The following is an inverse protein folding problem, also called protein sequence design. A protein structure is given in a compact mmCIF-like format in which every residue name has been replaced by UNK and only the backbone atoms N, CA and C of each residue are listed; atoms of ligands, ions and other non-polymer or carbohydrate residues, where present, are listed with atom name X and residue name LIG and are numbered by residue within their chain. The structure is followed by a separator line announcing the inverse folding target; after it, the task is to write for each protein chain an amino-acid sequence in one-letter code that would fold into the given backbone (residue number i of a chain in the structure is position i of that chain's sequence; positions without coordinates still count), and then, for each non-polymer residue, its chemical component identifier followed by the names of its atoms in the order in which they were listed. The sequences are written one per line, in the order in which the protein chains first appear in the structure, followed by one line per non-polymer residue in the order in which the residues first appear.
data_IF_220546837095
#
_entry.id   IF_220546837095
#
_cell.length_a   1.000
_cell.length_b   1.000
_cell.length_c   1.000
_cell.angle_alpha   90.00
_cell.angle_beta   90.00
_cell.angle_gamma   90.00
#
_symmetry.space_group_name_H-M   'P 1'
#
loop_
_entity.id
_entity.type
_entity.pdbx_description
1 polymer ?
#
# COMPACT_ATOMS: atom_id res chain seq x y z
N UNK A 1 10.74 -22.18 -5.53
CA UNK A 1 10.64 -20.78 -6.76
C UNK A 1 9.33 -20.39 -7.64
N UNK A 2 9.21 -22.33 -8.42
CA UNK A 2 8.23 -22.77 -9.15
C UNK A 2 6.85 -23.00 -8.10
N UNK A 3 6.61 -23.25 -7.28
CA UNK A 3 5.74 -23.44 -6.35
C UNK A 3 5.39 -21.95 -5.45
N UNK A 4 6.14 -21.16 -5.40
CA UNK A 4 5.95 -19.85 -4.65
C UNK A 4 5.32 -18.87 -5.77
N UNK A 5 5.73 -19.01 -7.13
CA UNK A 5 5.16 -18.49 -8.02
C UNK A 5 3.56 -18.96 -8.29
N UNK A 6 3.62 -20.36 -8.78
CA UNK A 6 2.18 -20.60 -9.02
C UNK A 6 1.29 -20.10 -7.55
N UNK A 7 1.71 -20.46 -6.44
CA UNK A 7 0.44 -19.87 -5.40
C UNK A 7 0.19 -18.85 -5.59
N UNK A 8 1.53 -17.83 -5.90
CA UNK A 8 0.93 -16.81 -6.29
C UNK A 8 0.05 -15.88 -7.07
N UNK A 9 0.53 -16.51 -8.46
CA UNK A 9 -0.64 -16.62 -9.75
C UNK A 9 -1.99 -17.21 -8.98
N UNK A 10 -1.94 -17.84 -8.48
CA UNK A 10 -3.80 -18.24 -7.74
C UNK A 10 -4.31 -17.39 -7.02
N UNK A 11 -2.85 -17.36 -6.00
CA UNK A 11 -3.93 -15.38 -5.20
C UNK A 11 -4.38 -14.56 -6.09
N UNK A 12 -3.65 -14.21 -7.34
CA UNK A 12 -3.59 -13.15 -8.08
C UNK A 12 -4.81 -13.37 -8.58
N UNK A 13 -5.70 -14.56 -9.09
CA UNK A 13 -6.46 -15.17 -10.20
C UNK A 13 -8.03 -14.65 -9.02
N UNK A 14 -7.46 -15.74 -7.88
CA UNK A 14 -8.49 -15.78 -6.78
C UNK A 14 -9.02 -14.20 -6.48
N UNK A 15 -8.46 -13.31 -6.06
CA UNK A 15 -8.35 -11.69 -5.68
C UNK A 15 -9.20 -11.01 -7.17
N UNK A 16 -8.62 -11.59 -8.50
CA UNK A 16 -9.60 -10.31 -9.35
C UNK A 16 -10.80 -10.85 -9.54
N UNK A 17 -11.23 -12.39 -8.82
CA UNK A 17 -12.53 -13.12 -9.23
C UNK A 17 -13.19 -12.03 -8.25
N UNK A 18 -12.38 -11.76 -6.93
CA UNK A 18 -13.44 -11.31 -5.69
C UNK A 18 -13.38 -9.71 -6.19
N UNK A 19 -12.77 -9.11 -6.72
CA UNK A 19 -12.70 -7.74 -7.73
C UNK A 19 -14.20 -7.52 -8.37
N UNK A 20 -14.08 -8.72 -9.49
CA UNK A 20 -14.95 -8.91 -10.16
C UNK A 20 -16.15 -9.29 -9.49
N UNK A 21 -16.10 -10.24 -8.56
CA UNK A 21 -17.69 -10.32 -7.81
C UNK A 21 -18.42 -9.40 -7.17
N UNK A 22 -17.46 -7.91 -7.32
CA UNK A 22 -17.60 -6.48 -5.95
C UNK A 22 -18.21 -6.70 -4.50
N UNK A 23 -16.96 -8.08 -4.04
CA UNK A 23 -17.11 -8.11 -2.58
C UNK A 23 -16.29 -7.34 -1.91
N UNK A 24 -15.85 -5.87 -2.12
CA UNK A 24 -15.74 -5.04 -1.20
C UNK A 24 -16.89 -4.09 -0.89
N UNK A 25 -18.02 -4.26 -0.14
CA UNK A 25 -19.16 -3.15 0.42
C UNK A 25 -18.56 -2.34 1.12
N UNK A 26 -18.18 -1.66 1.00
CA UNK A 26 -17.29 -0.60 2.09
C UNK A 26 -17.80 0.72 1.57
N UNK A 27 -17.75 1.81 2.39
CA UNK A 27 -18.00 3.19 2.43
C UNK A 27 -17.06 4.01 2.85
N UNK A 28 -15.92 3.07 3.91
CA UNK A 28 -14.94 4.08 3.83
C UNK A 28 -13.42 3.00 3.68
N UNK A 29 -12.28 3.73 3.00
CA UNK A 29 -11.49 3.42 2.57
C UNK A 29 -10.21 4.25 3.24
N UNK A 30 -9.02 3.42 3.55
CA UNK A 30 -7.81 4.32 3.91
C UNK A 30 -6.95 4.05 2.58
N UNK A 31 -5.99 5.01 2.12
CA UNK A 31 -5.20 4.66 0.84
C UNK A 31 -3.72 5.55 1.54
N UNK A 32 -2.95 4.76 1.18
CA UNK A 32 -1.38 5.50 1.20
C UNK A 32 -0.56 4.59 0.64
N UNK A 33 0.49 5.20 0.61
CA UNK A 33 1.83 4.44 0.10
C UNK A 33 2.91 3.93 1.17
N UNK A 34 3.29 3.03 1.15
CA UNK A 34 4.48 2.35 1.63
C UNK A 34 5.84 2.57 1.27
N UNK A 35 6.70 2.62 1.64
CA UNK A 35 8.31 2.64 0.99
C UNK A 35 8.63 1.46 1.71
N UNK A 36 9.50 0.56 0.23
CA UNK A 36 10.15 -0.16 0.29
C UNK A 36 11.73 -0.20 -0.29
N UNK A 37 12.41 -0.79 -0.86
CA UNK A 37 13.24 -0.92 -1.75
C UNK A 37 13.63 -2.10 -2.44
N UNK A 38 14.78 -2.23 -3.11
CA UNK A 38 15.16 -3.21 -4.51
C UNK A 38 16.94 -3.05 -4.16
N UNK A 39 16.78 -4.63 -3.59
CA UNK A 39 18.28 -4.63 -3.22
C UNK A 39 18.89 -3.87 -2.15
N UNK A 40 19.01 -2.66 -2.44
CA UNK A 40 19.22 -1.58 -1.41
C UNK A 40 18.46 -0.32 -1.33
N UNK A 41 18.75 0.20 -0.42
CA UNK A 41 17.77 1.59 0.04
C UNK A 41 18.44 2.60 -0.96
N UNK A 42 19.31 2.47 -2.08
CA UNK A 42 19.37 3.44 -3.09
C UNK A 42 18.43 2.98 -4.41
N UNK A 43 17.89 2.30 -4.24
CA UNK A 43 16.88 1.65 -5.38
C UNK A 43 15.37 1.87 -4.61
N UNK A 44 14.31 2.87 -4.46
CA UNK A 44 13.70 2.43 -3.52
C UNK A 44 11.82 2.32 -4.37
N UNK A 45 11.38 1.26 -3.95
CA UNK A 45 9.87 1.11 -4.21
C UNK A 45 9.18 1.75 -3.14
N UNK A 46 7.94 1.75 -4.21
CA UNK A 46 6.61 2.74 -3.48
C UNK A 46 5.58 1.49 -3.82
N UNK A 47 4.60 1.57 -2.56
CA UNK A 47 3.90 0.09 -2.26
C UNK A 47 2.69 1.42 -2.13
N UNK A 48 1.94 1.30 -3.47
CA UNK A 48 0.45 1.92 -3.19
C UNK A 48 -0.43 0.68 -2.52
N UNK A 49 -1.30 1.15 -1.75
CA UNK A 49 -2.21 0.32 -0.56
C UNK A 49 -3.71 0.74 -0.31
N UNK A 50 -4.40 -0.06 -0.55
CA UNK A 50 -5.82 0.54 -0.11
C UNK A 50 -6.12 -0.79 0.73
N UNK A 51 -7.14 -0.23 2.08
CA UNK A 51 -8.06 -0.85 2.99
C UNK A 51 -9.34 -0.46 3.39
N UNK A 52 -9.86 -1.13 4.04
CA UNK A 52 -10.90 -1.33 4.60
C UNK A 52 -11.07 -0.98 5.75
N UNK A 53 -11.83 -0.05 6.03
CA UNK A 53 -11.30 0.76 7.51
C UNK A 53 -12.27 -0.05 8.52
N UNK A 54 -13.37 -0.80 8.12
CA UNK A 54 -13.79 -1.46 9.33
C UNK A 54 -13.87 -3.05 9.88
N UNK A 55 -12.97 -3.18 8.56
CA UNK A 55 -12.74 -4.92 8.51
C UNK A 55 -11.13 -5.47 8.28
N UNK A 56 -10.30 -4.04 7.46
CA UNK A 56 -8.82 -4.25 7.36
C UNK A 56 -8.23 -5.16 6.18
N UNK A 57 -9.30 -5.63 5.42
CA UNK A 57 -9.19 -6.54 4.10
C UNK A 57 -8.92 -5.63 3.32
N UNK A 58 -7.42 -6.02 2.41
CA UNK A 58 -6.71 -5.41 1.66
C UNK A 58 -7.79 -5.05 0.51
N UNK A 59 -8.12 -3.75 -0.36
CA UNK A 59 -8.96 -3.79 -1.39
C UNK A 59 -7.87 -3.77 -3.06
N UNK A 60 -6.79 -3.19 -2.73
CA UNK A 60 -6.05 -3.48 -3.69
C UNK A 60 -4.40 -3.01 -3.44
N UNK A 61 -3.37 -3.86 -4.21
CA UNK A 61 -2.18 -3.52 -3.38
C UNK A 61 -1.10 -3.38 -4.83
N UNK A 62 -0.57 -2.36 -4.69
CA UNK A 62 0.41 -2.15 -6.24
C UNK A 62 1.96 -2.00 -5.82
N UNK A 63 3.10 -2.64 -6.19
CA UNK A 63 4.34 -2.23 -6.46
C UNK A 63 4.56 -1.26 -7.54
N UNK A 64 5.52 -0.14 -7.03
CA UNK A 64 6.11 0.02 -8.40
C UNK A 64 7.72 0.68 -7.98
N UNK A 65 8.55 0.95 -9.00
CA UNK A 65 9.35 1.72 -8.69
C UNK A 65 9.38 3.12 -8.45
N UNK A 66 10.05 3.51 -7.71
CA UNK A 66 9.96 5.30 -7.22
C UNK A 66 11.36 5.66 -7.38
N UNK A 67 11.17 7.33 -7.93
CA UNK A 67 12.43 7.95 -8.18
C UNK A 67 13.07 7.91 -6.85
N UNK A 68 14.69 7.85 -6.66
CA UNK A 68 15.45 8.71 -5.64
C UNK A 68 14.87 10.06 -5.02
N UNK A 69 15.64 9.33 -3.39
CA UNK A 69 14.41 10.16 -2.71
C UNK A 69 15.42 10.58 -1.35
N UNK A 70 15.86 11.79 -0.76
CA UNK A 70 16.31 12.35 -0.24
C UNK A 70 17.92 12.19 -0.16
N UNK A 71 18.89 12.15 1.33
CA UNK A 71 20.14 12.32 1.15
C UNK A 71 20.91 11.67 0.48
N UNK A 72 20.80 10.60 -0.18
CA UNK A 72 20.86 9.29 -0.80
C UNK A 72 21.05 9.28 -2.16
N UNK A 73 19.87 10.08 -2.57
CA UNK A 73 19.59 10.56 -4.00
C UNK A 73 21.13 11.07 -5.73
N UNK A 74 21.79 11.52 -4.60
CA UNK A 74 23.10 11.47 -5.61
C UNK A 74 24.10 10.50 -5.35
N UNK A 75 24.25 9.72 -4.97
CA UNK A 75 25.01 8.53 -4.35
C UNK A 75 24.24 7.46 -5.38
N UNK A 76 22.81 7.51 -4.97
CA UNK A 76 22.62 7.02 -6.03
C UNK A 76 22.12 6.52 -7.80
N UNK A 77 22.08 7.87 -7.98
CA UNK A 77 22.08 8.31 -9.48
C UNK A 77 23.44 8.56 -9.98
N UNK A 78 24.49 8.53 -8.96
CA UNK A 78 25.75 8.46 -9.65
C UNK A 78 26.10 6.69 -9.70
N UNK A 79 25.66 5.92 -9.04
CA UNK A 79 25.85 4.69 -8.96
C UNK A 79 24.99 3.44 -10.23
N UNK A 80 23.98 4.42 -10.14
CA UNK A 80 22.54 3.18 -11.02
C UNK A 80 21.92 4.06 -12.01
N UNK A 81 22.74 5.33 -12.10
CA UNK A 81 22.12 6.23 -13.41
C UNK A 81 20.82 6.89 -12.96
N UNK A 82 20.04 7.28 -14.21
CA UNK A 82 18.20 7.67 -13.48
C UNK A 82 17.43 6.56 -13.65
N UNK A 83 16.48 6.52 -12.88
CA UNK A 83 15.59 5.72 -12.27
C UNK A 83 14.30 6.44 -12.63
N UNK A 84 13.10 5.60 -13.64
CA UNK A 84 11.99 6.27 -13.30
C UNK A 84 11.21 5.99 -11.95
N UNK A 85 9.74 7.12 -12.47
CA UNK A 85 9.21 7.01 -11.44
C UNK A 85 7.70 6.29 -11.81
N UNK A 86 6.94 5.33 -11.57
CA UNK A 86 6.14 4.31 -12.10
C UNK A 86 4.85 4.90 -10.38
N UNK A 87 5.61 5.22 -9.60
CA UNK A 87 4.58 5.54 -8.19
C UNK A 87 3.29 6.00 -8.84
N UNK A 88 3.03 7.56 -9.24
CA UNK A 88 1.86 8.00 -9.81
C UNK A 88 0.97 6.75 -10.94
N UNK A 89 1.25 5.97 -11.46
CA UNK A 89 0.99 4.60 -12.35
C UNK A 89 -0.10 3.32 -11.12
N UNK A 90 1.20 3.16 -10.50
CA UNK A 90 0.71 2.57 -9.35
C UNK A 90 -0.67 2.91 -8.21
N UNK A 91 -0.55 4.26 -8.31
CA UNK A 91 -1.50 4.56 -7.20
C UNK A 91 -2.71 4.93 -8.17
N UNK A 92 -3.27 5.18 -9.27
CA UNK A 92 -4.09 5.57 -9.88
C UNK A 92 -4.65 4.21 -10.41
N UNK A 93 -3.69 2.77 -10.41
CA UNK A 93 -4.18 1.39 -11.11
C UNK A 93 -5.02 1.71 -9.51
N UNK A 94 -4.36 1.64 -8.10
CA UNK A 94 -5.58 1.25 -7.08
C UNK A 94 -6.57 1.91 -6.59
N UNK A 95 -6.71 3.56 -7.28
CA UNK A 95 -7.81 4.05 -7.68
C UNK A 95 -9.12 3.70 -8.53
N UNK A 96 -8.40 2.95 -9.81
CA UNK A 96 -9.14 2.59 -10.31
C UNK A 96 -9.83 1.02 -10.32
N UNK A 97 -8.97 0.56 -9.25
CA UNK A 97 -9.64 -0.41 -8.98
C UNK A 97 -10.82 0.02 -7.64
N UNK A 98 -10.36 0.76 -7.20
CA UNK A 98 -11.60 1.08 -6.03
C UNK A 98 -12.49 1.80 -6.50
N UNK A 99 -12.52 2.62 -7.35
CA UNK A 99 -13.59 2.84 -8.22
C UNK A 99 -14.65 1.75 -8.77
N UNK A 100 -13.64 0.72 -9.30
CA UNK A 100 -15.24 -0.31 -9.43
C UNK A 100 -15.47 -1.30 -8.06
N UNK A 101 -15.31 -1.02 -7.26
CA UNK A 101 -15.82 -2.02 -5.51
C UNK A 101 -16.30 -1.10 -5.08
N UNK A 102 -16.21 0.33 -4.83
CA UNK A 102 -16.89 0.83 -3.93
C UNK A 102 -17.82 2.08 -4.16
N UNK A 103 -18.89 2.50 -3.45
CA UNK A 103 -19.63 3.82 -3.82
C UNK A 103 -18.61 4.53 -4.24
N UNK A 104 -19.50 5.87 -5.30
CA UNK A 104 -18.93 6.88 -5.40
C UNK A 104 -19.03 7.95 -4.20
N UNK A 105 -19.92 7.89 -3.35
CA UNK A 105 -20.12 8.94 -2.29
C UNK A 105 -19.44 8.19 -0.78
N UNK A 106 -18.17 7.32 -1.27
CA UNK A 106 -17.43 7.38 -0.15
C UNK A 106 -16.69 8.04 1.10
N UNK A 107 -16.49 7.70 1.85
CA UNK A 107 -14.84 8.30 2.83
C UNK A 107 -14.03 7.84 2.69
N UNK A 108 -12.76 8.62 1.83
CA UNK A 108 -11.56 8.27 1.60
C UNK A 108 -10.70 9.25 2.57
N UNK A 109 -9.60 8.47 3.26
CA UNK A 109 -8.84 8.74 4.49
C UNK A 109 -7.02 8.58 3.83
N UNK A 110 -6.74 9.80 3.58
CA UNK A 110 -5.13 9.86 3.39
C UNK A 110 -4.41 10.45 4.28
N UNK A 111 -2.82 10.44 3.81
CA UNK A 111 -2.23 10.98 4.55
C UNK A 111 -2.21 12.67 3.44
N UNK A 112 -1.42 13.54 4.32
CA UNK A 112 -1.68 15.12 3.71
C UNK A 112 -0.81 14.96 2.43
N UNK A 113 -0.27 14.27 1.28
CA UNK A 113 0.77 14.37 0.80
C UNK A 113 -0.08 14.78 -0.46
N UNK A 114 0.38 15.83 -0.97
CA UNK A 114 0.25 17.24 -2.19
C UNK A 114 -0.60 16.58 -2.81
N UNK A 115 -0.49 15.60 -3.48
CA UNK A 115 -0.99 15.15 -4.78
C UNK A 115 -2.21 14.20 -5.13
N UNK A 116 -2.43 13.76 -3.56
CA UNK A 116 -3.71 12.65 -3.35
C UNK A 116 -4.90 13.85 -3.42
N UNK A 117 -5.25 14.52 -3.12
CA UNK A 117 -6.40 15.39 -3.33
C UNK A 117 -6.67 15.68 -4.48
N UNK A 118 -5.77 15.75 -6.20
CA UNK A 118 -6.37 15.72 -6.89
C UNK A 118 -6.44 14.41 -7.83
N UNK A 119 -5.21 13.50 -7.52
CA UNK A 119 -5.52 12.06 -8.21
C UNK A 119 -6.80 11.31 -7.42
N UNK A 120 -7.28 11.71 -6.16
CA UNK A 120 -8.61 11.02 -5.59
C UNK A 120 -9.95 11.76 -6.14
N UNK A 121 -10.08 13.36 -6.47
CA UNK A 121 -10.84 13.97 -6.99
C UNK A 121 -11.14 13.23 -8.68
N UNK A 122 -10.70 12.55 -9.23
CA UNK A 122 -10.46 12.74 -10.44
C UNK A 122 -11.30 11.22 -10.27
N UNK A 123 -10.95 10.24 -9.56
CA UNK A 123 -11.87 9.03 -9.60
C UNK A 123 -13.21 9.34 -9.10
N UNK A 124 -13.38 9.99 -7.72
CA UNK A 124 -13.85 9.95 -6.74
C UNK A 124 -14.28 11.37 -6.29
N UNK A 125 -15.41 12.40 -7.67
CA UNK A 125 -15.93 13.49 -7.44
C UNK A 125 -16.87 13.69 -5.93
N UNK A 126 -17.43 12.70 -5.87
CA UNK A 126 -18.42 12.92 -4.98
C UNK A 126 -17.81 12.65 -3.47
N UNK A 127 -16.94 11.69 -3.19
CA UNK A 127 -16.24 11.53 -1.94
C UNK A 127 -15.30 12.00 -1.04
N UNK A 128 -15.87 12.06 0.22
CA UNK A 128 -15.55 13.06 1.15
C UNK A 128 -14.15 12.04 1.57
N UNK A 129 -13.25 13.42 1.47
CA UNK A 129 -12.04 13.36 1.33
C UNK A 129 -11.26 13.68 2.59
N UNK A 130 -11.07 12.82 3.78
CA UNK A 130 -9.75 12.99 5.18
C UNK A 130 -8.81 13.23 4.65
N UNK A 131 -8.03 14.06 4.74
CA UNK A 131 -6.14 14.15 4.90
C UNK A 131 -5.41 14.43 5.86
N UNK A 132 -5.08 13.76 6.43
CA UNK A 132 -4.17 13.43 8.17
C UNK A 132 -3.11 13.87 7.80
N UNK A 133 -3.13 15.21 8.81
CA UNK A 133 -1.56 15.87 8.71
C UNK A 133 -0.54 15.28 9.98
N UNK A 134 0.26 14.46 9.33
CA UNK A 134 1.23 14.08 10.55
C UNK A 134 2.14 14.94 11.34
N UNK A 135 1.55 15.83 11.94
CA UNK A 135 2.44 17.10 12.69
C UNK A 135 3.16 16.52 13.99
N UNK A 136 4.49 16.60 14.08
CA UNK A 136 5.37 16.36 15.09
C UNK A 136 5.98 14.94 14.95
N UNK A 137 6.47 14.71 16.02
CA UNK A 137 7.59 13.11 16.36
C UNK A 137 6.74 12.38 16.81
N UNK A 138 7.33 10.95 16.01
CA UNK A 138 6.54 10.28 17.19
C UNK A 138 6.21 9.65 18.04
N UNK A 139 7.10 10.11 19.08
CA UNK A 139 6.63 10.54 20.52
C UNK A 139 5.62 11.52 20.57
N UNK A 140 5.68 12.44 20.34
CA UNK A 140 4.49 13.43 20.65
C UNK A 140 2.97 12.97 19.76
N UNK A 141 3.11 12.38 19.08
CA UNK A 141 1.96 11.35 18.87
C UNK A 141 1.18 10.44 19.51
N UNK A 142 2.28 9.54 19.75
CA UNK A 142 2.06 8.86 20.89
C UNK A 142 1.90 9.19 22.23
N UNK A 143 2.15 10.27 22.70
CA UNK A 143 1.68 10.81 24.23
C UNK A 143 0.44 11.79 24.37
N UNK A 144 0.19 12.13 22.60
CA UNK A 144 -1.41 12.95 22.57
C UNK A 144 -2.43 12.05 22.20
N UNK A 145 -2.13 10.77 21.83
CA UNK A 145 -3.44 9.82 21.29
C UNK A 145 -3.30 9.05 22.91
N UNK A 146 -2.30 8.77 23.86
CA UNK A 146 -2.37 8.20 24.89
C UNK A 146 -3.30 9.45 25.55
N UNK A 147 -3.03 11.09 26.09
CA UNK A 147 -3.87 11.47 26.69
C UNK A 147 -4.83 12.01 25.91
N UNK A 148 -5.76 11.72 24.96
CA UNK A 148 -6.70 12.32 24.50
C UNK A 148 -7.80 10.96 24.20
N UNK A 149 -6.99 9.72 24.36
CA UNK A 149 -7.74 8.70 23.81
C UNK A 149 -8.18 8.58 22.43
N UNK A 150 -7.59 8.77 21.56
CA UNK A 150 -8.13 9.50 20.53
C UNK A 150 -7.48 8.23 19.48
N UNK A 151 -8.16 7.42 18.96
CA UNK A 151 -7.77 6.53 17.98
C UNK A 151 -6.94 6.80 16.51
N UNK A 152 -6.00 6.56 16.14
CA UNK A 152 -5.39 6.70 14.96
C UNK A 152 -6.29 6.73 13.59
N UNK A 153 -6.38 7.56 13.13
CA UNK A 153 -7.61 7.42 11.47
C UNK A 153 -7.46 6.97 11.07
N UNK A 154 -5.70 6.47 10.60
CA UNK A 154 -5.34 5.94 9.66
C UNK A 154 -5.17 4.40 10.40
N UNK A 155 -5.23 4.05 11.36
CA UNK A 155 -5.32 2.67 12.43
C UNK A 155 -5.25 1.55 11.44
N UNK A 156 -6.47 1.28 10.92
CA UNK A 156 -6.79 -0.29 9.77
C UNK A 156 -5.22 0.27 8.60
N UNK A 157 -5.01 0.74 8.03
CA UNK A 157 -4.14 0.89 6.85
C UNK A 157 -2.43 0.72 7.56
N UNK A 158 -1.86 1.32 8.58
CA UNK A 158 -1.19 1.41 9.36
C UNK A 158 -1.12 0.07 10.13
N UNK A 159 -1.77 -0.69 10.32
CA UNK A 159 -2.18 -1.85 11.04
C UNK A 159 -1.60 -3.24 9.90
N UNK A 160 -2.07 -3.12 8.84
CA UNK A 160 -2.16 -3.95 7.52
C UNK A 160 -0.86 -3.81 7.20
N UNK A 161 0.06 -2.35 7.15
CA UNK A 161 1.29 -1.87 6.56
C UNK A 161 2.14 -2.69 7.58
N UNK A 162 1.84 -2.88 9.32
CA UNK A 162 2.70 -3.15 10.39
C UNK A 162 2.99 -5.04 10.19
N UNK A 163 1.75 -5.30 9.85
CA UNK A 163 2.04 -7.06 9.97
C UNK A 163 2.68 -7.33 8.31
N UNK A 164 2.28 -6.27 7.27
CA UNK A 164 3.02 -6.96 6.10
C UNK A 164 4.64 -6.61 6.43
N UNK A 165 5.09 -5.75 7.50
CA UNK A 165 6.63 -5.62 7.69
C UNK A 165 6.81 -6.82 8.59
N UNK A 166 6.03 -7.17 9.46
CA UNK A 166 6.16 -8.23 10.29
C UNK A 166 6.25 -9.69 9.78
N UNK A 167 5.13 -10.08 8.69
CA UNK A 167 4.91 -11.18 7.92
C UNK A 167 5.71 -11.19 6.75
N UNK A 168 6.37 -10.44 6.01
CA UNK A 168 6.93 -10.76 4.86
C UNK A 168 8.38 -10.37 5.28
N UNK A 169 9.69 -11.30 5.75
CA UNK A 169 10.76 -11.30 5.89
C UNK A 169 11.63 -10.25 5.26
N UNK A 170 11.53 -10.21 3.70
CA UNK A 170 11.87 -9.01 2.67
C UNK A 170 11.34 -7.54 2.95
N UNK A 171 10.20 -6.80 3.65
CA UNK A 171 9.33 -5.66 3.97
C UNK A 171 9.96 -5.54 5.28
N UNK A 172 10.97 -6.60 6.17
CA UNK A 172 11.66 -5.75 7.61
C UNK A 172 12.51 -4.55 7.59
N UNK A 173 12.32 -3.32 8.22
CA UNK A 173 13.45 -2.47 8.16
C UNK A 173 14.90 -2.54 8.36
N UNK A 174 15.10 -3.57 8.90
CA UNK A 174 16.56 -4.18 9.26
C UNK A 174 16.68 -5.73 8.74
N UNK A 175 16.59 -5.91 7.72
CA UNK A 175 16.67 -7.92 7.54
C UNK A 175 17.76 -7.78 6.44
N UNK A 176 18.07 -8.89 6.54
CA UNK A 176 19.07 -9.72 5.19
C UNK A 176 18.43 -9.43 3.90
N UNK A 177 17.08 -10.05 3.88
CA UNK A 177 16.52 -10.73 3.09
C UNK A 177 15.70 -9.17 2.55
N UNK A 178 16.52 -9.04 1.26
CA UNK A 178 15.80 -7.60 0.59
C UNK A 178 14.93 -8.42 -0.53
N UNK A 179 14.00 -7.25 -1.16
CA UNK A 179 13.70 -7.49 -2.58
C UNK A 179 14.57 -7.51 -3.35
N UNK A 180 14.66 -8.62 -4.72
CA UNK A 180 15.54 -8.62 -5.64
C UNK A 180 14.96 -7.71 -6.96
N UNK A 181 13.63 -7.86 -7.43
CA UNK A 181 12.49 -7.49 -7.93
C UNK A 181 11.55 -6.91 -7.59
N UNK A 182 10.93 -6.04 -8.06
CA UNK A 182 9.35 -5.23 -8.02
C UNK A 182 8.05 -6.52 -8.12
N UNK A 183 8.62 -6.96 -8.82
CA UNK A 183 7.40 -8.08 -9.20
C UNK A 183 7.55 -9.15 -8.76
N UNK A 184 8.64 -9.24 -7.72
CA UNK A 184 8.71 -10.46 -6.74
C UNK A 184 8.25 -10.15 -5.33
N UNK A 185 8.33 -8.65 -5.45
CA UNK A 185 7.53 -8.62 -3.96
C UNK A 185 5.75 -8.38 -4.50
N UNK A 186 5.74 -7.84 -5.40
CA UNK A 186 3.83 -8.24 -5.80
C UNK A 186 3.90 -9.29 -5.53
N UNK A 187 4.10 -10.37 -5.89
CA UNK A 187 4.25 -11.70 -5.99
C UNK A 187 3.84 -12.38 -3.95
N UNK A 188 4.65 -11.65 -3.61
CA UNK A 188 5.11 -12.29 -1.87
C UNK A 188 3.22 -11.12 -1.80
N UNK A 189 3.34 -9.98 -1.84
CA UNK A 189 2.00 -9.39 -0.85
C UNK A 189 1.00 -9.52 -2.01
N UNK A 190 0.57 -10.39 -2.93
CA UNK A 190 -0.32 -10.96 -3.30
C UNK A 190 -0.79 -12.26 -2.43
N UNK A 191 0.09 -13.11 -1.85
CA UNK A 191 0.27 -14.07 -1.36
C UNK A 191 -0.23 -13.73 -0.02
N UNK A 192 -0.05 -11.96 0.81
CA UNK A 192 -0.38 -11.39 1.57
C UNK A 192 -1.71 -10.99 1.28
N UNK A 193 -1.83 -11.01 0.77
CA UNK A 193 -3.77 -10.27 0.28
C UNK A 193 -4.52 -11.43 0.46
N UNK A 194 -4.27 -12.53 -0.27
CA UNK A 194 -5.32 -14.17 0.14
C UNK A 194 -5.01 -14.16 1.71
N UNK A 195 -3.76 -14.44 2.29
CA UNK A 195 -4.03 -14.32 3.50
C UNK A 195 -4.98 -13.33 4.55
N UNK A 196 -4.77 -12.40 4.22
CA UNK A 196 -5.07 -11.18 4.98
C UNK A 196 -6.53 -11.30 4.85
N UNK A 197 -6.98 -11.11 3.76
CA UNK A 197 -8.70 -11.54 2.90
C UNK A 197 -9.25 -12.95 3.60
N UNK A 198 -8.82 -13.62 3.90
CA UNK A 198 -8.98 -15.09 4.08
C UNK A 198 -9.32 -15.80 2.79
N UNK A 199 -8.65 -15.76 1.71
CA UNK A 199 -9.01 -16.83 0.38
C UNK A 199 -8.45 -17.45 0.23
N UNK A 200 -9.43 -19.04 0.04
CA UNK A 200 -8.46 -20.41 -0.25
C UNK A 200 -7.98 -20.39 -1.64
N UNK A 201 -7.35 -20.76 -1.29
CA UNK A 201 -5.88 -20.84 -2.87
C UNK A 201 -5.37 -22.19 -2.60
N UNK A 202 -5.98 -23.08 -3.81
CA UNK A 202 -5.77 -23.88 -4.43
C UNK A 202 -4.17 -24.27 -4.33
N UNK A 203 -3.83 -25.25 -3.88
CA UNK A 203 -1.82 -25.54 -3.53
C UNK A 203 -1.68 -26.31 -4.66
#
# INVERSE_FOLDING_TARGET
VRKFLFLSKNAQEEHLKRLQQKTFDTTQVQFDEMLSFEHTRLKPLSIALAVQSDNYKIIDVQVAQSHYQGRLSSIALKKYGPRGDQSKEARIHVLKTLESQIRTDCHITTDAKPHYPLEVREYFPKASLKQIKNRGSRLKRLLQARRRNIQDPMFGLNLVAAKIRHDLSRMGRKVWTTTKKAERLQSHLMLFVAYQNNYSIAA
#
